data_IF_174538493283
#
_entry.id   IF_174538493283
#
_cell.length_a   1.000
_cell.length_b   1.000
_cell.length_c   1.000
_cell.angle_alpha   90.00
_cell.angle_beta   90.00
_cell.angle_gamma   90.00
#
_symmetry.space_group_name_H-M   'P 1'
#
loop_
_entity.id
_entity.type
_entity.pdbx_description
1 polymer ?
#
# COMPACT_ATOMS: atom_id res chain seq x y z
N UNK A 1 -2.64 13.07 -12.41
CA UNK A 1 -2.18 14.09 -11.32
C UNK A 1 -0.71 14.33 -11.77
N UNK A 2 -0.16 15.72 -11.28
CA UNK A 2 1.11 16.55 -11.59
C UNK A 2 2.32 15.67 -10.48
N UNK A 3 3.40 15.19 -11.16
CA UNK A 3 3.98 14.86 -10.14
C UNK A 3 5.45 15.82 -10.99
N UNK A 4 6.44 16.37 -10.21
CA UNK A 4 7.12 17.21 -11.24
C UNK A 4 6.63 17.89 -12.55
N UNK A 5 7.36 17.26 -13.32
CA UNK A 5 7.38 17.99 -14.98
C UNK A 5 6.51 16.79 -15.54
N UNK A 6 6.28 15.53 -14.87
CA UNK A 6 5.23 14.49 -15.68
C UNK A 6 3.66 14.38 -15.08
N UNK A 7 3.41 14.73 -16.13
CA UNK A 7 1.46 13.87 -15.76
C UNK A 7 1.42 12.37 -15.70
N UNK A 8 1.30 11.97 -14.69
CA UNK A 8 0.49 10.58 -14.21
C UNK A 8 -0.37 10.31 -14.28
N UNK A 9 -1.37 9.50 -14.80
CA UNK A 9 -2.20 8.55 -14.84
C UNK A 9 -2.36 7.72 -13.96
N UNK A 10 -3.37 8.27 -12.54
CA UNK A 10 -3.56 7.37 -11.58
C UNK A 10 -4.68 7.64 -10.74
N UNK A 11 -5.31 6.17 -10.50
CA UNK A 11 -7.47 6.05 -10.59
C UNK A 11 -7.20 4.63 -9.57
N UNK A 12 -8.44 5.05 -8.91
CA UNK A 12 -8.43 4.34 -7.78
C UNK A 12 -9.58 2.63 -8.42
N UNK A 13 -9.34 1.53 -8.04
CA UNK A 13 -9.66 0.47 -8.69
C UNK A 13 -11.14 0.35 -8.12
N UNK A 14 -11.84 -0.13 -9.75
CA UNK A 14 -13.34 -0.29 -9.25
C UNK A 14 -13.26 -1.35 -7.77
N UNK A 15 -14.37 -0.95 -6.60
CA UNK A 15 -15.33 -0.79 -5.42
C UNK A 15 -14.36 -0.05 -4.14
N UNK A 16 -13.34 1.02 -5.30
CA UNK A 16 -12.99 1.73 -4.08
C UNK A 16 -13.22 3.33 -4.66
N UNK A 17 -12.77 4.41 -3.88
CA UNK A 17 -13.38 5.64 -4.56
C UNK A 17 -12.00 6.22 -4.23
N UNK A 18 -11.49 6.95 -4.45
CA UNK A 18 -10.05 8.03 -4.32
C UNK A 18 -11.44 9.40 -3.41
N UNK A 19 -10.71 9.72 -2.25
CA UNK A 19 -11.45 10.60 -1.50
C UNK A 19 -11.02 11.76 -1.72
N UNK A 20 -9.81 12.40 -2.62
CA UNK A 20 -9.26 13.42 -3.26
C UNK A 20 -10.47 14.54 -3.29
N UNK A 21 -11.83 14.56 -4.44
CA UNK A 21 -12.43 14.66 -4.51
C UNK A 21 -13.78 15.48 -3.38
N UNK A 22 -13.27 14.85 -2.48
CA UNK A 22 -14.15 15.34 -1.25
C UNK A 22 -13.88 16.41 -0.72
N UNK A 23 -12.71 16.81 -0.49
CA UNK A 23 -12.16 17.96 -0.37
C UNK A 23 -12.29 17.99 1.83
N UNK A 24 -12.34 16.36 1.85
CA UNK A 24 -12.97 16.45 3.48
C UNK A 24 -11.54 16.51 4.47
N UNK A 25 -11.15 17.92 4.76
CA UNK A 25 -9.70 17.73 6.15
C UNK A 25 -9.85 16.59 6.35
N UNK A 26 -10.96 15.58 7.01
CA UNK A 26 -11.16 14.47 8.18
C UNK A 26 -10.14 13.32 7.15
N UNK A 27 -10.73 13.09 6.10
CA UNK A 27 -10.05 12.23 4.84
C UNK A 27 -8.71 12.18 4.65
N UNK A 28 -8.01 13.81 4.72
CA UNK A 28 -7.18 14.07 4.47
C UNK A 28 -6.39 13.79 5.98
N UNK A 29 -6.44 14.28 7.10
CA UNK A 29 -5.73 13.93 7.95
C UNK A 29 -5.86 12.71 8.32
N UNK A 30 -6.51 11.61 8.01
CA UNK A 30 -6.33 10.18 7.75
C UNK A 30 -5.28 9.66 7.24
N UNK A 31 -5.26 10.29 5.60
CA UNK A 31 -4.45 9.82 4.87
C UNK A 31 -3.02 10.26 5.03
N UNK A 32 -3.23 11.30 5.98
CA UNK A 32 -1.65 11.77 6.54
C UNK A 32 -1.19 11.35 7.25
N UNK A 33 -2.03 10.73 8.80
CA UNK A 33 -1.49 9.72 9.48
C UNK A 33 -1.27 8.60 9.08
N UNK A 34 -1.76 7.85 8.13
CA UNK A 34 -1.12 6.62 8.04
C UNK A 34 0.00 6.84 6.72
N UNK A 35 1.07 7.95 6.40
CA UNK A 35 1.73 8.07 5.34
C UNK A 35 2.93 9.06 5.76
N UNK A 36 3.96 8.68 5.71
CA UNK A 36 5.15 9.13 6.30
C UNK A 36 5.26 10.81 5.64
N UNK A 37 5.52 11.24 5.89
CA UNK A 37 5.75 12.98 5.95
C UNK A 37 6.68 13.32 5.03
N UNK A 38 7.88 12.47 4.71
CA UNK A 38 8.37 12.43 3.44
C UNK A 38 7.95 12.22 2.05
N UNK A 39 6.66 11.49 2.01
CA UNK A 39 5.88 11.31 1.02
C UNK A 39 4.62 12.69 0.67
N UNK A 40 4.70 12.69 -0.25
CA UNK A 40 3.32 13.20 -0.92
C UNK A 40 2.47 12.11 -1.60
N UNK A 41 0.92 12.41 -0.68
CA UNK A 41 -0.03 11.50 -1.00
C UNK A 41 -0.77 12.20 -2.64
N UNK A 42 -0.45 11.05 -3.21
CA UNK A 42 -1.13 11.29 -4.87
C UNK A 42 -2.77 10.41 -4.67
N UNK A 43 -2.85 9.71 -3.88
CA UNK A 43 -3.92 9.51 -3.72
C UNK A 43 -4.56 8.47 -2.56
N UNK A 44 -5.63 8.56 -1.93
CA UNK A 44 -5.96 7.83 -0.77
C UNK A 44 -7.41 7.40 -1.35
N UNK A 45 -7.96 5.49 -1.64
CA UNK A 45 -8.66 5.53 -2.10
C UNK A 45 -9.15 4.19 -0.51
N UNK A 46 -10.33 4.15 -0.27
CA UNK A 46 -11.27 3.75 0.97
C UNK A 46 -12.43 2.88 0.46
N UNK A 47 -12.85 1.75 -0.05
CA UNK A 47 -13.90 1.33 0.31
C UNK A 47 -15.56 2.35 -0.25
N UNK A 48 -15.86 1.92 -1.35
CA UNK A 48 -17.25 2.56 -1.71
C UNK A 48 -18.16 2.56 -0.64
N UNK A 49 -18.11 0.98 0.24
CA UNK A 49 -19.10 0.75 1.20
C UNK A 49 -18.33 2.07 2.49
N UNK A 50 -17.00 2.10 3.01
CA UNK A 50 -16.57 3.12 4.13
C UNK A 50 -16.77 4.11 3.65
N UNK A 51 -16.82 4.79 2.20
CA UNK A 51 -16.94 6.30 1.63
C UNK A 51 -18.16 6.40 2.03
N UNK A 52 -19.48 5.43 1.78
CA UNK A 52 -20.86 5.96 2.21
C UNK A 52 -21.20 5.97 3.60
N UNK A 53 -20.73 4.85 4.36
CA UNK A 53 -20.43 4.72 6.02
C UNK A 53 -20.24 6.53 6.47
N UNK A 54 -18.85 7.08 5.40
CA UNK A 54 -18.08 8.49 5.90
C UNK A 54 -19.24 9.66 5.33
N UNK A 55 -20.13 9.44 4.20
CA UNK A 55 -20.70 10.54 3.97
C UNK A 55 -22.26 10.90 4.67
N UNK A 56 -22.30 9.71 5.53
CA UNK A 56 -23.64 9.85 6.59
C UNK A 56 -22.97 10.14 7.97
N UNK A 57 -21.78 9.92 8.37
CA UNK A 57 -21.19 10.71 9.38
C UNK A 57 -20.93 9.73 10.25
N UNK A 58 -20.95 8.16 9.65
CA UNK A 58 -20.69 7.07 10.19
C UNK A 58 -19.12 6.97 10.21
N UNK A 59 -18.49 6.11 11.49
CA UNK A 59 -17.34 5.63 10.98
C UNK A 59 -17.09 4.79 10.06
N UNK A 60 -16.02 4.80 9.24
CA UNK A 60 -15.58 3.90 8.41
C UNK A 60 -14.95 2.88 8.80
N UNK A 61 -14.55 2.18 8.57
CA UNK A 61 -14.01 0.70 9.59
C UNK A 61 -12.74 0.44 8.66
N UNK A 62 -12.19 0.55 7.62
CA UNK A 62 -11.30 1.10 6.69
C UNK A 62 -10.40 -0.54 6.78
N UNK A 63 -11.42 -1.44 6.76
CA UNK A 63 -10.78 -3.26 6.47
C UNK A 63 -9.99 -3.35 5.54
N UNK A 64 -10.32 -2.27 4.26
CA UNK A 64 -9.25 -2.43 3.07
C UNK A 64 -9.28 -0.94 2.73
N UNK A 65 -7.80 -0.28 2.14
CA UNK A 65 -7.73 1.05 1.69
C UNK A 65 -6.16 0.81 0.92
N UNK A 66 -5.93 1.98 0.17
CA UNK A 66 -5.35 2.06 -0.65
C UNK A 66 -4.79 3.47 -0.84
N UNK A 67 -2.94 3.62 -0.62
CA UNK A 67 -2.48 5.02 -0.94
C UNK A 67 -1.58 4.57 -1.86
N UNK A 68 -1.61 5.63 -2.91
CA UNK A 68 -0.43 5.84 -3.67
C UNK A 68 0.52 7.37 -3.37
N UNK A 69 1.60 7.17 -3.40
CA UNK A 69 2.50 8.59 -2.98
C UNK A 69 3.94 8.39 -3.85
N UNK A 70 4.54 9.34 -4.02
CA UNK A 70 5.65 9.72 -3.95
C UNK A 70 6.53 10.34 -3.13
N UNK A 71 8.10 9.66 -3.25
CA UNK A 71 8.89 10.37 -2.68
C UNK A 71 9.11 11.53 -2.87
N UNK A 72 8.84 12.74 -1.40
CA UNK A 72 9.52 14.37 -1.66
C UNK A 72 10.72 14.61 -2.68
N UNK A 73 11.84 13.85 -2.01
CA UNK A 73 13.31 13.90 -2.34
C UNK A 73 13.85 13.56 -3.56
N UNK A 74 12.34 12.86 -4.86
CA UNK A 74 12.70 12.94 -5.98
C UNK A 74 11.78 13.27 -6.74
N UNK A 75 10.60 13.44 -6.72
CA UNK A 75 9.23 14.43 -6.88
C UNK A 75 9.69 15.15 -8.18
N UNK A 76 10.62 16.33 -7.75
CA UNK A 76 10.82 17.18 -8.97
C UNK A 76 11.93 16.24 -10.01
N UNK A 77 12.95 15.64 -9.65
CA UNK A 77 13.67 14.94 -10.80
C UNK A 77 13.43 13.92 -11.52
N UNK A 78 13.44 13.70 -12.38
CA UNK A 78 13.72 12.27 -13.49
C UNK A 78 14.30 10.96 -12.59
N UNK A 79 13.45 9.97 -12.16
CA UNK A 79 14.37 9.27 -11.28
C UNK A 79 14.97 8.32 -12.51
N UNK A 80 15.93 8.02 -12.44
CA UNK A 80 17.01 6.77 -13.24
C UNK A 80 16.65 5.65 -12.41
N UNK A 81 17.21 4.37 -13.46
CA UNK A 81 17.12 2.91 -13.09
C UNK A 81 17.68 2.71 -11.70
N UNK A 82 19.21 3.17 -11.56
CA UNK A 82 19.82 3.15 -10.59
C UNK A 82 19.38 3.77 -9.33
N UNK A 83 18.79 5.10 -9.82
CA UNK A 83 18.17 5.31 -8.16
C UNK A 83 17.22 5.18 -7.64
N UNK A 84 15.96 4.48 -8.63
CA UNK A 84 14.92 3.44 -8.58
C UNK A 84 15.44 2.07 -7.71
N UNK A 85 16.81 1.38 -8.08
CA UNK A 85 16.81 0.29 -7.66
C UNK A 85 17.30 0.30 -6.07
N UNK A 86 18.08 1.84 -5.99
CA UNK A 86 18.66 1.94 -4.53
C UNK A 86 17.25 1.77 -3.48
N UNK A 87 16.53 3.42 -3.73
CA UNK A 87 15.26 3.47 -3.01
C UNK A 87 14.00 1.80 -2.77
N UNK A 88 13.74 1.05 -3.91
CA UNK A 88 14.08 -0.35 -3.90
C UNK A 88 14.28 -0.89 -2.68
N UNK A 89 15.41 -1.03 -2.89
CA UNK A 89 16.86 -2.02 -2.11
C UNK A 89 16.71 -1.25 -0.34
N UNK A 90 16.59 -0.28 -0.18
CA UNK A 90 16.66 0.40 1.26
C UNK A 90 15.35 -0.68 2.01
N UNK A 91 14.59 -0.12 1.29
CA UNK A 91 12.71 -0.45 1.63
C UNK A 91 12.87 -1.92 2.02
N UNK A 92 13.08 -2.94 0.84
CA UNK A 92 13.60 -4.21 0.69
C UNK A 92 14.31 -4.93 1.84
N UNK A 93 15.08 -4.07 2.46
CA UNK A 93 16.53 -4.72 3.54
C UNK A 93 15.94 -4.33 4.66
N UNK A 94 15.14 -3.67 5.11
CA UNK A 94 14.49 -3.12 6.03
C UNK A 94 13.39 -4.24 7.04
N UNK A 95 12.80 -4.84 5.90
CA UNK A 95 11.70 -6.14 6.22
C UNK A 95 12.34 -7.50 6.27
N UNK A 96 13.23 -7.94 6.23
CA UNK A 96 14.04 -9.06 6.50
C UNK A 96 13.79 -10.17 5.40
N UNK A 97 13.88 -11.26 6.12
CA UNK A 97 13.82 -12.62 4.99
C UNK A 97 12.63 -12.72 5.04
N UNK A 98 11.94 -13.24 3.51
CA UNK A 98 10.86 -13.70 3.66
C UNK A 98 10.34 -15.10 4.31
N UNK A 99 9.06 -14.90 4.77
CA UNK A 99 8.24 -16.59 5.48
C UNK A 99 8.44 -17.42 4.43
N UNK A 100 8.85 -18.67 5.10
CA UNK A 100 8.95 -19.95 4.38
C UNK A 100 7.51 -20.32 3.71
N UNK A 101 7.59 -20.37 2.64
CA UNK A 101 6.46 -20.62 1.86
C UNK A 101 5.53 -21.94 2.24
N UNK A 102 6.06 -22.82 3.04
CA UNK A 102 5.06 -23.93 3.74
C UNK A 102 4.45 -23.84 4.78
N UNK A 103 4.90 -22.45 5.34
CA UNK A 103 3.91 -22.14 6.58
C UNK A 103 2.58 -21.55 6.37
N UNK A 104 1.69 -21.13 7.36
CA UNK A 104 0.99 -20.81 7.07
C UNK A 104 0.92 -19.34 7.42
N UNK A 105 0.87 -18.15 6.68
CA UNK A 105 1.04 -17.00 7.37
C UNK A 105 0.72 -16.62 8.36
N UNK A 106 -1.03 -16.85 8.73
CA UNK A 106 -0.56 -16.49 10.65
C UNK A 106 0.18 -16.86 11.56
N UNK A 107 0.61 -18.28 11.37
CA UNK A 107 1.74 -19.10 12.50
C UNK A 107 3.05 -18.52 11.94
N UNK A 108 3.74 -18.15 10.88
CA UNK A 108 4.73 -17.12 10.57
C UNK A 108 4.60 -15.52 11.11
N UNK A 109 3.44 -15.03 11.20
CA UNK A 109 3.45 -13.78 11.77
C UNK A 109 3.10 -13.93 13.42
N UNK A 110 2.48 -15.02 14.37
CA UNK A 110 2.35 -15.07 15.47
C UNK A 110 3.90 -14.84 15.94
N UNK A 111 4.88 -15.72 15.09
CA UNK A 111 6.60 -15.65 16.05
C UNK A 111 7.18 -14.31 15.83
N UNK A 112 6.42 -13.20 15.13
CA UNK A 112 7.20 -11.96 14.57
C UNK A 112 6.59 -11.09 16.06
N UNK A 113 8.24 -10.03 16.03
CA UNK A 113 7.33 -8.79 17.19
C UNK A 113 6.09 -8.51 16.40
N UNK A 114 4.97 -7.48 17.85
CA UNK A 114 3.98 -6.69 17.35
C UNK A 114 4.48 -5.42 16.68
N UNK A 115 3.75 -5.04 15.92
CA UNK A 115 4.12 -3.73 15.05
C UNK A 115 4.87 -3.24 14.12
N UNK A 116 5.98 -4.78 13.75
CA UNK A 116 6.76 -4.66 12.53
C UNK A 116 6.39 -5.26 11.99
N UNK A 117 6.41 -4.95 10.18
CA UNK A 117 6.11 -5.23 9.14
C UNK A 117 7.52 -6.49 8.44
N UNK A 118 6.99 -7.65 8.19
CA UNK A 118 7.34 -8.52 7.78
C UNK A 118 6.98 -9.49 6.40
N UNK A 119 8.01 -9.60 5.73
CA UNK A 119 8.04 -9.96 4.61
C UNK A 119 7.56 -11.54 4.44
N UNK A 120 5.98 -11.56 3.96
CA UNK A 120 5.38 -12.42 3.12
C UNK A 120 5.77 -13.41 2.07
N UNK A 121 5.51 -12.41 0.92
CA UNK A 121 6.24 -12.97 -0.81
C UNK A 121 6.87 -11.95 -1.24
N UNK A 122 7.74 -12.19 -2.26
CA UNK A 122 7.37 -11.55 -3.13
C UNK A 122 6.52 -11.51 -4.83
N UNK A 123 6.00 -10.52 -4.91
CA UNK A 123 5.05 -10.57 -6.01
C UNK A 123 5.19 -10.97 -7.34
N UNK A 124 5.97 -10.10 -7.22
CA UNK A 124 6.73 -9.12 -8.75
C UNK A 124 8.09 -8.41 -9.13
N UNK A 125 8.92 -8.74 -9.21
CA UNK A 125 10.37 -7.83 -9.96
C UNK A 125 10.49 -7.95 -11.06
N UNK A 126 10.86 -6.58 -11.74
CA UNK A 126 10.94 -6.26 -12.61
C UNK A 126 11.35 -5.16 -13.17
N UNK A 127 12.71 -4.24 -14.21
CA UNK A 127 13.26 -3.32 -14.09
C UNK A 127 12.79 -2.19 -13.58
N UNK A 128 10.92 -2.08 -13.91
CA UNK A 128 10.49 -0.29 -13.35
C UNK A 128 9.68 -0.91 -12.70
N UNK A 129 9.45 -2.59 -12.16
CA UNK A 129 8.23 -2.65 -10.94
C UNK A 129 8.65 -3.59 -9.86
N UNK A 130 8.66 -2.89 -8.78
CA UNK A 130 9.00 -3.74 -7.60
C UNK A 130 7.19 -4.14 -6.64
N UNK A 131 7.06 -5.30 -6.54
CA UNK A 131 6.08 -5.51 -5.74
C UNK A 131 6.25 -6.63 -4.70
N UNK A 132 5.95 -6.43 -3.05
CA UNK A 132 6.37 -7.22 -1.93
C UNK A 132 4.91 -7.29 -1.39
N UNK A 133 4.39 -8.58 -0.88
CA UNK A 133 3.18 -8.71 -0.12
C UNK A 133 4.52 -8.83 1.55
N UNK A 134 3.50 -8.19 2.66
CA UNK A 134 3.93 -8.07 3.92
C UNK A 134 2.62 -8.06 4.84
N UNK A 135 3.03 -8.44 6.27
CA UNK A 135 2.36 -8.89 7.06
C UNK A 135 2.71 -8.23 8.74
N UNK A 136 1.58 -7.56 9.24
CA UNK A 136 1.84 -6.63 10.53
C UNK A 136 1.01 -7.77 11.38
N UNK A 137 2.06 -8.04 12.64
CA UNK A 137 1.17 -8.52 14.06
C UNK A 137 0.79 -7.26 14.60
N UNK A 138 -0.42 -6.96 14.55
CA UNK A 138 -0.96 -5.70 15.18
C UNK A 138 -0.70 -5.61 17.13
N UNK A 139 -0.15 -4.56 17.45
CA UNK A 139 -0.45 -4.68 19.07
C UNK A 139 -1.69 -4.99 19.49
N UNK A 140 -1.64 -5.70 20.57
CA UNK A 140 -2.93 -5.48 20.93
C UNK A 140 -3.87 -4.52 21.62
N UNK A 141 -5.21 -4.34 21.70
CA UNK A 141 -6.04 -3.47 21.95
C UNK A 141 -6.65 -3.37 22.74
N UNK A 142 -5.90 -4.20 23.87
CA UNK A 142 -6.71 -4.60 25.40
C UNK A 142 -6.33 -5.84 26.14
N UNK A 143 -6.87 -6.65 26.46
CA UNK A 143 -6.50 -7.68 27.54
C UNK A 143 -5.44 -7.95 26.88
N UNK A 144 -4.90 -9.26 27.76
CA UNK A 144 -3.67 -10.01 27.66
C UNK A 144 -4.49 -11.26 26.28
N UNK A 145 -5.37 -11.73 26.44
CA UNK A 145 -6.31 -12.80 25.77
C UNK A 145 -7.15 -12.66 24.61
N UNK A 146 -6.25 -11.08 23.94
CA UNK A 146 -7.48 -10.96 22.58
C UNK A 146 -6.86 -11.88 21.58
N UNK A 147 -7.44 -12.52 20.76
CA UNK A 147 -7.33 -12.69 19.31
C UNK A 147 -6.38 -11.79 19.05
N UNK A 148 -4.73 -12.29 18.50
CA UNK A 148 -3.84 -11.50 17.36
C UNK A 148 -5.11 -10.75 16.31
N UNK A 149 -4.70 -9.58 15.67
CA UNK A 149 -5.08 -8.88 14.41
C UNK A 149 -3.44 -8.52 13.78
N UNK A 150 -3.84 -9.02 12.36
CA UNK A 150 -2.63 -8.53 11.75
C UNK A 150 -3.30 -7.84 10.17
N UNK A 151 -2.79 -7.26 10.16
CA UNK A 151 -2.65 -6.34 8.40
C UNK A 151 -1.77 -6.60 7.51
N UNK A 152 -2.77 -7.17 6.82
CA UNK A 152 -1.93 -7.31 5.09
C UNK A 152 -1.62 -5.89 4.61
N UNK A 153 -0.08 -5.86 3.92
CA UNK A 153 0.31 -4.77 3.46
C UNK A 153 0.99 -5.37 1.99
N UNK A 154 0.38 -5.13 0.86
CA UNK A 154 1.55 -4.60 -0.29
C UNK A 154 1.95 -3.22 -0.57
N UNK A 155 3.68 -3.46 -0.73
CA UNK A 155 4.19 -2.12 -1.11
C UNK A 155 4.71 -2.52 -2.49
N UNK A 156 4.67 -1.49 -3.57
CA UNK A 156 4.67 -1.60 -4.88
C UNK A 156 5.32 -0.37 -5.43
N UNK A 157 6.73 -0.78 -5.70
CA UNK A 157 7.69 0.50 -6.35
C UNK A 157 7.05 0.36 -7.73
N UNK A 158 7.02 1.91 -8.53
CA UNK A 158 6.87 1.78 -10.02
C UNK A 158 7.79 3.13 -10.55
N UNK A 159 8.20 2.64 -11.11
CA UNK A 159 8.93 3.81 -12.05
C UNK A 159 7.88 4.12 -13.29
N UNK A 160 7.21 5.09 -13.05
CA UNK A 160 6.12 5.57 -14.40
C UNK A 160 6.37 6.74 -14.83
N UNK A 161 7.28 6.79 -16.33
CA UNK A 161 7.09 8.17 -16.84
C UNK A 161 8.30 8.71 -16.56
N UNK A 162 9.40 8.30 -15.54
CA UNK A 162 10.93 8.73 -14.99
C UNK A 162 10.26 9.31 -13.71
N UNK A 163 9.31 9.06 -13.14
CA UNK A 163 8.65 9.44 -11.80
C UNK A 163 8.40 8.04 -10.80
N UNK A 164 9.33 8.00 -9.55
CA UNK A 164 8.85 6.63 -8.62
C UNK A 164 7.55 7.02 -8.24
N UNK A 165 6.94 5.77 -7.91
CA UNK A 165 5.81 5.69 -7.57
C UNK A 165 5.91 4.70 -6.03
N UNK A 166 5.32 5.31 -5.04
CA UNK A 166 5.01 3.67 -3.88
C UNK A 166 3.45 3.72 -3.93
N UNK A 167 3.00 2.20 -4.46
CA UNK A 167 1.45 1.84 -3.94
C UNK A 167 1.39 1.07 -3.11
N UNK A 168 0.54 1.34 -1.85
CA UNK A 168 0.51 0.20 -1.11
C UNK A 168 -1.40 0.11 -0.70
N UNK A 169 -1.62 -1.01 -0.37
CA UNK A 169 -3.02 -1.81 -0.16
C UNK A 169 -2.66 -2.61 0.80
N UNK A 170 -3.98 -1.82 1.47
CA UNK A 170 -3.90 -2.68 3.06
C UNK A 170 -4.91 -3.73 2.95
N UNK A 171 -5.46 -5.11 3.82
CA UNK A 171 -6.26 -5.60 4.33
C UNK A 171 -6.02 -5.76 5.41
N UNK A 172 -7.06 -5.66 6.68
CA UNK A 172 -7.36 -7.08 7.65
C UNK A 172 -7.26 -7.74 7.12
N UNK A 173 -6.48 -9.54 8.15
CA UNK A 173 -6.04 -10.43 7.81
C UNK A 173 -6.90 -11.53 8.48
N UNK A 174 -7.75 -11.95 8.04
CA UNK A 174 -9.08 -12.85 8.89
C UNK A 174 -9.03 -14.09 8.21
N UNK A 175 -8.45 -14.46 7.29
CA UNK A 175 -8.53 -15.61 6.08
C UNK A 175 -7.83 -15.77 4.92
N UNK A 176 -7.24 -17.23 5.02
CA UNK A 176 -6.28 -17.08 3.35
C UNK A 176 -6.90 -16.64 2.56
N UNK A 177 -8.16 -16.37 2.55
CA UNK A 177 -9.10 -15.50 1.04
C UNK A 177 -8.23 -14.21 0.91
N UNK A 178 -8.41 -13.02 1.99
CA UNK A 178 -8.21 -11.61 2.67
C UNK A 178 -6.30 -11.92 1.80
N UNK A 179 -5.62 -12.85 1.84
CA UNK A 179 -4.11 -13.32 0.96
C UNK A 179 -4.60 -12.97 -0.66
N UNK A 180 -5.17 -13.92 -1.12
CA UNK A 180 -6.00 -13.82 -2.31
C UNK A 180 -6.07 -12.60 -2.89
N UNK A 181 -6.91 -11.84 -1.74
CA UNK A 181 -7.72 -10.65 -2.20
C UNK A 181 -6.27 -9.49 -2.79
N UNK A 182 -5.65 -9.50 -1.62
CA UNK A 182 -4.75 -8.34 -1.77
C UNK A 182 -4.11 -8.75 -3.06
N UNK A 183 -2.79 -9.99 -3.21
CA UNK A 183 -2.38 -10.22 -4.35
C UNK A 183 -3.07 -10.10 -5.56
N UNK A 184 -4.38 -10.51 -5.70
CA UNK A 184 -5.57 -10.29 -6.94
C UNK A 184 -5.38 -8.72 -7.40
N UNK A 185 -5.92 -7.74 -6.30
CA UNK A 185 -6.48 -6.24 -6.48
C UNK A 185 -5.10 -5.14 -7.06
N UNK A 186 -3.86 -6.22 -6.29
CA UNK A 186 -2.86 -5.41 -6.22
C UNK A 186 -2.34 -5.34 -8.06
N UNK A 187 -2.32 -6.85 -8.38
CA UNK A 187 -1.65 -7.26 -9.77
C UNK A 187 -3.09 -6.25 -10.81
N UNK A 188 -3.99 -6.35 -10.16
CA UNK A 188 -4.91 -5.15 -11.35
C UNK A 188 -4.51 -3.76 -11.23
N UNK A 189 -4.33 -3.25 -10.35
CA UNK A 189 -4.11 -1.85 -10.08
C UNK A 189 -3.21 -1.55 -10.94
N UNK A 190 -1.98 -2.41 -10.66
CA UNK A 190 -0.49 -2.22 -11.00
C UNK A 190 -1.24 -2.45 -13.10
N UNK A 191 -1.67 -3.33 -13.05
CA UNK A 191 -1.85 -3.53 -14.98
C UNK A 191 -2.88 -2.08 -15.19
N UNK A 192 -3.21 -1.45 -14.57
CA UNK A 192 -4.32 -0.60 -14.83
C UNK A 192 -3.20 0.86 -15.13
N UNK A 193 -2.27 0.79 -14.03
CA UNK A 193 -1.50 2.00 -13.69
C UNK A 193 -0.57 2.01 -14.45
N UNK A 194 -0.29 0.97 -15.24
CA UNK A 194 0.77 0.37 -16.59
C UNK A 194 0.39 1.25 -17.86
N UNK A 195 -1.59 0.81 -18.08
CA UNK A 195 -2.25 0.84 -19.24
C UNK A 195 -2.56 2.29 -19.17
N UNK A 196 -2.38 3.00 -18.21
CA UNK A 196 -2.95 4.41 -17.82
C UNK A 196 -1.79 5.40 -18.83
N UNK A 197 -0.19 5.20 -18.21
CA UNK A 197 0.78 5.84 -18.39
C UNK A 197 1.30 5.33 -19.86
N UNK A 198 1.03 4.18 -20.33
CA UNK A 198 1.85 4.08 -21.41
C UNK A 198 1.45 4.84 -22.58
N UNK A 199 0.42 5.56 -22.61
CA UNK A 199 0.13 6.25 -23.78
C UNK A 199 1.31 7.82 -23.27
#
# INVERSE_FOLDING_TARGET
>A
MQVGEARIGIDAPPGFADTGFTGSPRLQELAESLTSASNRILLFAISDLDLRKFMVGDPPELRRYMIAVTPKSVERERVTRTTFDQLVGDVLRALGPAAPPEKPAAEYLDAQPPGKPNLLAELRREPEIVSVLQGTRLPPHGRSDEKPLYLLTTTTFMLLRGKALNLSVYSAYESPADLEWIRSITARWIGELQRLNNR
#
